data_IF_657534850675
#
_entry.id   IF_657534850675
#
_cell.length_a   1.000
_cell.length_b   1.000
_cell.length_c   1.000
_cell.angle_alpha   90.00
_cell.angle_beta   90.00
_cell.angle_gamma   90.00
#
_symmetry.space_group_name_H-M   'P 1'
#
loop_
_entity.id
_entity.type
_entity.pdbx_description
1 polymer ?
#
# COMPACT_ATOMS: atom_id res chain seq x y z
N UNK A 1 36.81 45.35 -1.91
CA UNK A 1 35.79 45.62 -1.24
C UNK A 1 34.60 45.20 -1.23
N UNK A 2 33.85 44.08 -0.71
CA UNK A 2 32.25 43.71 -0.83
C UNK A 2 31.64 43.34 -1.87
N UNK A 3 31.43 41.90 -1.43
CA UNK A 3 30.17 41.02 -1.75
C UNK A 3 29.00 41.15 -2.50
N UNK A 4 27.98 40.66 -2.93
CA UNK A 4 26.91 40.39 -3.22
C UNK A 4 26.24 39.03 -3.50
N UNK A 5 26.34 37.73 -3.01
CA UNK A 5 25.59 36.63 -3.70
C UNK A 5 24.06 37.11 -4.06
N UNK A 6 23.71 36.27 -5.15
CA UNK A 6 22.32 35.40 -5.13
C UNK A 6 22.35 33.91 -5.96
N UNK A 7 22.38 33.22 -5.14
CA UNK A 7 22.05 31.73 -5.69
C UNK A 7 20.71 31.73 -6.01
N UNK A 8 19.81 31.08 -7.28
CA UNK A 8 19.25 30.76 -7.05
C UNK A 8 19.05 28.82 -8.50
N UNK A 9 19.34 27.97 -7.23
CA UNK A 9 19.11 26.59 -7.98
C UNK A 9 17.67 26.33 -8.06
N UNK A 10 17.56 26.32 -9.68
CA UNK A 10 16.15 25.84 -9.83
C UNK A 10 15.84 24.30 -9.49
N UNK A 11 15.74 23.64 -8.85
CA UNK A 11 15.78 22.03 -8.97
C UNK A 11 14.59 21.74 -9.26
N UNK A 12 15.24 20.08 -9.91
CA UNK A 12 14.20 19.60 -11.02
C UNK A 12 13.47 19.02 -10.64
N UNK A 13 12.18 19.37 -11.24
CA UNK A 13 11.30 17.86 -11.41
C UNK A 13 11.24 17.32 -12.21
N UNK A 14 12.17 15.69 -11.82
CA UNK A 14 11.97 14.49 -12.46
C UNK A 14 10.45 13.76 -12.41
N UNK A 15 9.86 13.85 -13.67
CA UNK A 15 8.51 13.28 -13.63
C UNK A 15 9.01 12.08 -13.92
N UNK A 16 9.37 11.11 -12.78
CA UNK A 16 9.37 9.78 -12.63
C UNK A 16 7.79 9.10 -12.92
N UNK A 17 7.30 9.29 -14.22
CA UNK A 17 6.11 8.37 -14.43
C UNK A 17 6.81 6.53 -13.80
N UNK A 18 5.79 6.71 -12.98
CA UNK A 18 6.14 4.86 -12.49
C UNK A 18 4.58 4.70 -13.20
N UNK A 19 5.49 3.64 -14.08
CA UNK A 19 4.29 2.24 -15.09
C UNK A 19 3.70 1.76 -14.05
N UNK A 20 2.56 1.62 -14.00
CA UNK A 20 2.14 0.78 -12.96
C UNK A 20 2.23 -0.83 -13.60
N UNK A 21 3.84 -1.45 -13.39
CA UNK A 21 3.83 -2.82 -13.79
C UNK A 21 2.75 -3.45 -13.01
N UNK A 22 2.00 -3.94 -13.88
CA UNK A 22 0.92 -5.06 -13.22
C UNK A 22 2.22 -6.87 -13.49
N UNK A 23 3.03 -6.51 -12.56
CA UNK A 23 3.39 -7.99 -12.44
C UNK A 23 2.97 -8.51 -11.49
N UNK A 24 2.47 -9.52 -11.13
CA UNK A 24 2.69 -10.27 -10.21
C UNK A 24 4.54 -11.00 -9.95
N UNK A 25 4.52 -9.99 -8.25
CA UNK A 25 5.48 -9.86 -8.09
C UNK A 25 5.77 -11.30 -6.90
N UNK A 26 7.04 -12.17 -7.25
CA UNK A 26 6.81 -13.15 -6.38
C UNK A 26 7.79 -12.87 -5.31
N UNK A 27 6.84 -12.59 -3.96
CA UNK A 27 7.56 -12.20 -2.79
C UNK A 27 6.99 -12.83 -1.65
N UNK A 28 6.82 -14.23 -1.74
CA UNK A 28 5.99 -14.82 -0.66
C UNK A 28 5.92 -14.53 0.90
N UNK A 29 7.67 -14.39 1.08
CA UNK A 29 8.35 -14.02 2.23
C UNK A 29 8.57 -12.74 2.53
N UNK A 30 8.42 -12.16 1.47
CA UNK A 30 9.73 -10.52 1.18
C UNK A 30 8.62 -9.44 1.43
N UNK A 31 8.65 -8.74 2.11
CA UNK A 31 7.95 -7.39 1.97
C UNK A 31 8.48 -6.40 0.69
N UNK A 32 6.86 -5.99 0.02
CA UNK A 32 7.44 -5.16 -1.36
C UNK A 32 6.72 -4.27 -1.23
N UNK A 33 7.47 -2.76 -1.64
CA UNK A 33 7.08 -1.69 -1.31
C UNK A 33 5.42 -1.59 -1.96
N UNK A 34 4.64 -0.38 -1.77
CA UNK A 34 3.50 0.35 -2.32
C UNK A 34 3.07 1.31 -2.35
N UNK A 35 2.66 1.97 -3.32
CA UNK A 35 2.34 3.33 -3.31
C UNK A 35 1.00 3.80 -3.91
N UNK A 36 0.02 3.48 -3.50
CA UNK A 36 -1.38 3.82 -4.26
C UNK A 36 -2.31 5.02 -3.79
N UNK A 37 -2.77 5.64 -4.46
CA UNK A 37 -3.60 6.83 -4.78
C UNK A 37 -5.21 6.06 -4.31
N UNK A 38 -5.34 6.29 -3.14
CA UNK A 38 -6.81 5.53 -3.15
C UNK A 38 -7.94 6.93 -2.79
N UNK A 39 -9.21 6.92 -3.82
CA UNK A 39 -9.94 7.40 -4.53
C UNK A 39 -10.90 8.00 -3.48
N UNK A 40 -11.54 9.00 -2.85
CA UNK A 40 -12.93 9.54 -2.34
C UNK A 40 -13.75 8.72 -2.33
N UNK A 41 -14.78 9.11 -1.02
CA UNK A 41 -16.15 8.47 -1.11
C UNK A 41 -16.01 6.55 -0.77
N UNK A 42 -14.52 6.46 -0.04
CA UNK A 42 -14.09 5.28 0.08
C UNK A 42 -14.27 3.88 -0.48
N UNK A 43 -13.73 4.35 -1.61
CA UNK A 43 -13.74 3.61 -3.16
C UNK A 43 -12.62 2.93 -2.58
N UNK A 44 -12.48 1.13 -3.04
CA UNK A 44 -10.99 0.61 -2.96
C UNK A 44 -10.03 1.14 -3.79
N UNK A 45 -8.82 1.06 -3.74
CA UNK A 45 -7.42 0.77 -4.04
C UNK A 45 -7.11 -0.71 -3.64
N UNK A 46 -6.29 -0.77 -4.60
CA UNK A 46 -5.50 -2.30 -4.98
C UNK A 46 -4.18 -2.09 -5.06
N UNK A 47 -3.22 -2.93 -4.18
CA UNK A 47 -1.84 -3.19 -4.40
C UNK A 47 -1.74 -4.39 -5.92
N UNK A 48 -0.47 -4.13 -6.23
CA UNK A 48 0.13 -5.46 -6.48
C UNK A 48 -0.63 -6.58 -5.76
N UNK A 49 -0.42 -7.55 -6.79
CA UNK A 49 -0.18 -8.92 -6.70
C UNK A 49 0.50 -9.42 -5.67
N UNK A 50 0.80 -10.49 -4.45
CA UNK A 50 1.92 -11.46 -4.18
C UNK A 50 1.25 -12.63 -4.44
N UNK A 51 1.92 -13.99 -4.75
CA UNK A 51 1.97 -15.42 -4.61
C UNK A 51 2.21 -15.66 -3.39
N UNK A 52 1.40 -15.68 -2.65
CA UNK A 52 1.16 -16.51 -1.23
C UNK A 52 2.39 -17.86 -1.19
N UNK A 53 3.50 -17.61 -0.35
CA UNK A 53 4.47 -18.90 0.00
C UNK A 53 4.31 -19.85 0.99
N UNK A 54 3.21 -19.61 2.04
CA UNK A 54 2.74 -20.83 3.13
C UNK A 54 1.39 -20.43 3.46
N UNK A 55 1.00 -21.57 3.40
CA UNK A 55 -1.01 -21.66 3.75
C UNK A 55 -1.26 -21.31 5.04
N UNK A 56 -1.93 -20.45 5.06
CA UNK A 56 -2.66 -20.13 6.36
C UNK A 56 -2.00 -18.91 7.12
N UNK A 57 -0.50 -18.78 6.80
CA UNK A 57 0.19 -17.88 7.08
C UNK A 57 -0.50 -16.64 7.41
N UNK A 58 -0.35 -15.72 8.54
CA UNK A 58 -0.68 -14.12 8.01
C UNK A 58 -0.27 -13.22 7.46
N UNK A 59 -0.14 -12.20 6.33
CA UNK A 59 0.65 -11.52 5.85
C UNK A 59 0.50 -10.51 6.55
N UNK A 60 1.77 -9.85 6.56
CA UNK A 60 1.97 -8.85 7.50
C UNK A 60 2.51 -7.20 6.55
N UNK A 61 1.61 -6.36 6.80
CA UNK A 61 1.68 -4.55 6.43
C UNK A 61 2.49 -3.81 7.75
N UNK A 62 3.33 -2.91 6.95
CA UNK A 62 3.84 -2.28 7.46
C UNK A 62 3.06 -0.34 6.47
N UNK A 63 2.24 0.45 7.32
CA UNK A 63 2.01 0.99 6.46
C UNK A 63 3.00 2.30 6.91
N UNK A 64 3.83 3.15 5.86
CA UNK A 64 4.77 3.98 6.33
C UNK A 64 4.09 5.25 6.47
N UNK A 65 2.87 5.99 5.21
CA UNK A 65 2.41 7.33 5.49
C UNK A 65 0.99 6.69 5.11
N UNK A 66 0.08 7.44 5.42
CA UNK A 66 -1.56 7.74 5.30
C UNK A 66 -2.07 9.32 5.35
N UNK A 67 -1.16 10.21 4.75
CA UNK A 67 -1.51 11.32 4.76
C UNK A 67 -1.98 12.04 6.36
N UNK A 68 -1.01 12.15 7.00
CA UNK A 68 -0.98 12.08 8.52
C UNK A 68 -2.65 11.99 9.60
N UNK A 69 -3.37 12.98 8.95
CA UNK A 69 -4.81 13.21 9.18
C UNK A 69 -5.86 11.65 9.37
N UNK A 70 -4.94 10.75 8.21
CA UNK A 70 -5.98 9.86 8.00
C UNK A 70 -5.80 8.79 8.58
N UNK A 71 -6.77 7.88 8.23
CA UNK A 71 -6.38 5.90 8.34
C UNK A 71 -6.69 5.42 7.26
N UNK A 72 -6.73 4.49 7.52
CA UNK A 72 -6.63 3.26 6.17
C UNK A 72 -6.88 2.18 6.47
N UNK A 73 -8.15 1.56 6.32
CA UNK A 73 -8.46 -0.03 6.38
C UNK A 73 -8.03 -0.57 5.61
N UNK A 74 -7.28 -1.82 6.06
CA UNK A 74 -6.77 -2.74 5.18
C UNK A 74 -7.22 -4.37 5.31
N UNK A 75 -7.37 -4.92 4.28
CA UNK A 75 -7.76 -6.56 4.35
C UNK A 75 -7.04 -7.17 3.33
N UNK A 76 -6.77 -8.76 3.16
CA UNK A 76 -5.78 -9.20 1.99
C UNK A 76 -7.12 -10.27 1.17
N UNK A 77 -7.06 -9.87 0.34
CA UNK A 77 -7.86 -10.37 -0.65
C UNK A 77 -6.98 -11.68 -1.65
N UNK A 78 -7.78 -12.74 -1.92
CA UNK A 78 -7.50 -13.12 -3.24
C UNK A 78 -7.57 -12.54 -4.77
N UNK A 79 -6.74 -12.18 -5.42
CA UNK A 79 -6.73 -11.64 -6.92
C UNK A 79 -7.44 -11.84 -7.29
N UNK A 80 -8.00 -13.21 -7.72
CA UNK A 80 -9.14 -13.62 -8.74
C UNK A 80 -10.38 -13.98 -8.03
N UNK A 81 -10.61 -14.82 -6.77
CA UNK A 81 -11.32 -14.83 -6.56
C UNK A 81 -12.33 -14.05 -5.57
N UNK A 82 -11.71 -12.66 -5.28
CA UNK A 82 -12.11 -11.53 -4.45
C UNK A 82 -12.82 -12.34 -3.38
N UNK A 83 -11.95 -12.95 -2.82
CA UNK A 83 -12.66 -13.23 -1.55
C UNK A 83 -11.17 -12.69 -0.36
N UNK A 84 -11.74 -11.52 0.58
CA UNK A 84 -10.71 -10.88 1.53
C UNK A 84 -11.19 -11.61 2.87
N UNK A 85 -10.05 -11.31 3.66
CA UNK A 85 -9.67 -12.01 4.88
C UNK A 85 -10.88 -10.76 5.90
N UNK A 86 -10.73 -11.23 7.03
CA UNK A 86 -11.11 -9.92 8.20
C UNK A 86 -10.18 -8.96 7.52
N UNK A 87 -10.99 -7.46 8.29
CA UNK A 87 -10.22 -6.29 7.97
C UNK A 87 -10.14 -5.83 8.86
N UNK A 88 -8.34 -4.89 8.79
CA UNK A 88 -8.29 -4.33 10.19
C UNK A 88 -8.65 -2.84 9.45
N UNK A 89 -9.01 -1.92 10.86
CA UNK A 89 -9.56 -0.91 10.71
C UNK A 89 -8.37 0.21 11.11
N UNK A 90 -8.45 1.23 10.77
CA UNK A 90 -7.79 2.67 11.00
C UNK A 90 -6.43 2.42 11.13
N UNK A 91 -5.82 1.97 10.60
CA UNK A 91 -4.25 1.97 10.41
C UNK A 91 -4.07 3.37 9.90
N UNK A 92 -2.90 4.07 10.78
CA UNK A 92 -2.13 5.27 10.61
C UNK A 92 -0.73 5.21 10.23
N UNK A 93 -0.20 6.26 10.09
CA UNK A 93 0.97 6.69 9.76
C UNK A 93 2.28 5.88 10.57
N UNK A 94 2.91 5.01 10.10
CA UNK A 94 4.25 3.98 10.94
C UNK A 94 3.58 3.23 11.76
N UNK A 95 2.07 2.74 11.08
CA UNK A 95 1.16 1.46 11.91
C UNK A 95 1.40 0.16 11.36
N UNK A 96 1.72 -0.51 11.89
CA UNK A 96 2.20 -2.34 10.98
C UNK A 96 0.85 -2.76 12.03
N UNK A 97 0.83 -4.02 11.08
CA UNK A 97 -0.31 -5.30 11.33
C UNK A 97 -0.18 -6.54 11.00
N UNK A 98 -0.40 -7.59 11.27
CA UNK A 98 -0.67 -8.76 10.88
C UNK A 98 -2.27 -9.32 9.48
N UNK A 99 -2.33 -9.40 8.79
CA UNK A 99 -3.82 -10.01 8.37
C UNK A 99 -3.81 -11.32 8.01
N UNK A 100 -4.48 -11.74 9.62
CA UNK A 100 -5.28 -13.19 9.53
C UNK A 100 -5.84 -13.76 8.30
N UNK A 101 -5.60 -15.04 7.89
CA UNK A 101 -6.30 -15.48 6.79
C UNK A 101 -6.03 -17.04 6.55
N UNK A 102 -6.68 -17.59 5.66
CA UNK A 102 -6.83 -18.93 5.51
C UNK A 102 -6.54 -18.88 3.99
N UNK A 103 -5.85 -18.48 3.25
CA UNK A 103 -5.50 -18.50 1.96
C UNK A 103 -4.09 -19.35 1.40
N UNK A 104 -4.45 -20.80 0.84
CA UNK A 104 -3.28 -21.35 0.35
C UNK A 104 -1.85 -20.79 -0.12
N UNK A 105 -0.61 -21.99 -0.40
CA UNK A 105 0.16 -21.75 -1.06
C UNK A 105 0.09 -21.69 -2.08
N UNK A 106 0.34 -20.64 -3.11
CA UNK A 106 0.25 -20.82 -4.73
C UNK A 106 -0.94 -19.76 -5.03
N UNK A 107 -1.84 -19.29 -3.94
CA UNK A 107 -2.55 -18.16 -4.12
C UNK A 107 -2.24 -16.76 -4.37
N UNK A 108 -2.83 -16.38 -5.76
CA UNK A 108 -2.49 -14.70 -5.90
C UNK A 108 -3.08 -14.06 -4.75
N UNK A 109 -2.65 -13.33 -4.09
CA UNK A 109 -3.24 -12.33 -3.12
C UNK A 109 -2.93 -10.82 -2.87
N UNK A 110 -3.59 -10.09 -2.88
CA UNK A 110 -3.41 -8.50 -2.98
C UNK A 110 -4.27 -7.68 -1.43
N UNK A 111 -3.77 -6.72 -1.16
CA UNK A 111 -4.38 -5.77 -0.09
C UNK A 111 -5.15 -4.64 -1.09
N UNK A 112 -6.36 -4.81 -0.45
CA UNK A 112 -7.52 -3.85 -0.73
C UNK A 112 -6.98 -2.77 0.78
N UNK A 113 -7.24 -1.76 0.06
CA UNK A 113 -7.00 -0.62 0.65
C UNK A 113 -8.09 0.38 0.84
N UNK A 114 -9.11 1.01 1.68
CA UNK A 114 -9.71 1.90 2.17
C UNK A 114 -9.63 3.12 2.99
N UNK A 115 -9.63 4.34 2.21
CA UNK A 115 -9.43 5.73 3.33
C UNK A 115 -10.73 5.42 4.31
N UNK A 116 -10.55 5.58 5.57
CA UNK A 116 -11.62 5.35 6.98
C UNK A 116 -12.70 6.53 6.47
N UNK A 117 -13.70 6.62 7.28
CA UNK A 117 -15.38 7.25 6.57
C UNK A 117 -15.38 8.47 6.49
N UNK A 118 -16.15 9.29 5.75
CA UNK A 118 -16.35 10.45 5.49
C UNK A 118 -15.08 11.16 4.52
N UNK A 119 -14.59 10.43 3.90
CA UNK A 119 -13.02 10.89 3.22
C UNK A 119 -14.24 11.12 1.70
N UNK A 120 -13.27 12.83 1.10
CA UNK A 120 -13.89 13.47 -0.11
C UNK A 120 -12.82 13.85 -0.88
N UNK A 121 -11.26 13.72 -0.04
CA UNK A 121 -10.25 13.94 -1.57
C UNK A 121 -9.87 12.45 -1.91
N UNK A 122 -8.35 12.73 -2.71
CA UNK A 122 -7.42 11.09 -2.95
C UNK A 122 -6.80 11.64 -1.66
N UNK A 123 -6.40 10.40 -1.00
CA UNK A 123 -5.58 10.20 -0.04
C UNK A 123 -4.85 9.20 -0.74
N UNK A 124 -2.75 9.42 -0.57
CA UNK A 124 -1.38 8.58 -1.29
C UNK A 124 -1.22 7.55 0.25
N UNK A 125 -1.24 6.45 -0.04
CA UNK A 125 -0.78 5.72 0.77
C UNK A 125 0.13 5.08 0.42
N UNK A 126 1.41 4.89 1.24
CA UNK A 126 2.61 4.33 1.00
C UNK A 126 2.92 3.35 2.10
N UNK A 127 3.68 2.02 1.57
CA UNK A 127 4.25 1.15 2.91
C UNK A 127 4.82 0.06 2.18
N UNK A 128 4.59 -0.92 2.48
CA UNK A 128 5.16 -2.62 2.22
C UNK A 128 4.50 -3.26 2.91
N UNK A 129 3.96 -4.72 2.16
CA UNK A 129 3.75 -6.04 3.04
C UNK A 129 4.21 -6.85 2.26
N UNK A 130 4.16 -8.47 2.56
CA UNK A 130 4.39 -9.33 2.29
C UNK A 130 2.91 -10.21 2.50
N UNK A 131 3.35 -11.56 1.95
CA UNK A 131 1.62 -12.18 1.42
C UNK A 131 2.09 -13.19 2.98
N UNK A 132 3.09 -13.79 2.82
CA UNK A 132 3.36 -15.11 3.80
C UNK A 132 2.91 -15.86 3.13
#
# INVERSE_FOLDING_TARGET
MKRSTKALATGGLVAALIVGATGTAYAGTKNIAFNETLPRFQIAGWTNSQTKEVSNLAGHVNVGTVGDDYSVDVELCQSLLLVCSEKVHGLRDRDDTDLANSFRAGAEVRLQLRVGSGNVVHVQVQGAWRSN
#
